data_IF_204219522780
#
_entry.id   IF_204219522780
#
_cell.length_a   1.000
_cell.length_b   1.000
_cell.length_c   1.000
_cell.angle_alpha   90.00
_cell.angle_beta   90.00
_cell.angle_gamma   90.00
#
_symmetry.space_group_name_H-M   'P 1'
#
loop_
_entity.id
_entity.type
_entity.pdbx_description
1 polymer ?
#
# COMPACT_ATOMS: atom_id res chain seq x y z
N UNK A 1 36.23 -74.37 -39.40
CA UNK A 1 36.50 -73.44 -38.99
C UNK A 1 37.33 -72.22 -39.89
N UNK A 2 37.38 -70.65 -40.22
CA UNK A 2 36.46 -70.12 -39.40
C UNK A 2 35.13 -69.61 -40.64
N UNK A 3 34.05 -68.99 -39.86
CA UNK A 3 33.27 -68.28 -40.69
C UNK A 3 32.67 -66.74 -40.07
N UNK A 4 32.59 -65.88 -40.66
CA UNK A 4 32.80 -64.19 -40.03
C UNK A 4 31.29 -64.01 -40.06
N UNK A 5 31.24 -63.29 -38.81
CA UNK A 5 30.01 -61.94 -38.38
C UNK A 5 30.01 -61.30 -39.51
N UNK A 6 28.56 -61.18 -39.59
CA UNK A 6 28.36 -59.64 -40.35
C UNK A 6 26.57 -59.09 -40.53
N UNK A 7 26.30 -58.04 -39.50
CA UNK A 7 25.01 -57.09 -39.84
C UNK A 7 23.92 -57.37 -38.75
N UNK A 8 24.10 -56.47 -37.49
CA UNK A 8 22.68 -56.13 -37.36
C UNK A 8 22.61 -54.71 -37.28
N UNK A 9 21.78 -54.91 -38.82
CA UNK A 9 22.18 -53.21 -39.40
C UNK A 9 20.69 -53.02 -39.20
N UNK A 10 19.31 -53.64 -39.00
CA UNK A 10 17.94 -53.08 -39.52
C UNK A 10 16.80 -53.23 -38.43
N UNK A 11 17.67 -52.79 -37.16
CA UNK A 11 16.47 -52.94 -35.96
C UNK A 11 16.56 -51.67 -35.42
N UNK A 12 17.16 -50.15 -35.85
CA UNK A 12 17.37 -49.08 -35.33
C UNK A 12 16.24 -48.29 -36.49
N UNK A 13 14.83 -48.55 -36.87
CA UNK A 13 14.78 -47.97 -38.17
C UNK A 13 13.31 -48.30 -37.42
N UNK A 14 12.26 -48.04 -36.31
CA UNK A 14 11.01 -48.26 -36.28
C UNK A 14 10.55 -47.95 -34.55
N UNK A 15 11.89 -47.26 -34.02
CA UNK A 15 11.72 -46.32 -32.60
C UNK A 15 11.06 -44.65 -33.09
N UNK A 16 10.81 -44.33 -33.98
CA UNK A 16 11.06 -42.89 -34.79
C UNK A 16 9.65 -42.28 -34.78
N UNK A 17 8.38 -41.98 -34.49
CA UNK A 17 7.16 -41.55 -34.61
C UNK A 17 6.61 -40.77 -33.42
N UNK A 18 6.22 -42.05 -32.88
CA UNK A 18 5.38 -42.23 -31.37
C UNK A 18 5.79 -40.80 -30.14
N UNK A 19 6.50 -40.08 -31.05
CA UNK A 19 7.04 -39.37 -29.27
C UNK A 19 6.83 -37.84 -29.37
N UNK A 20 5.71 -37.10 -30.23
CA UNK A 20 5.60 -35.82 -30.17
C UNK A 20 4.21 -35.39 -29.84
N UNK A 21 5.03 -33.95 -29.10
CA UNK A 21 3.58 -33.18 -28.84
C UNK A 21 3.05 -33.66 -27.00
N UNK A 22 3.16 -33.41 -26.22
CA UNK A 22 3.02 -33.27 -24.47
C UNK A 22 3.94 -32.11 -24.19
N UNK A 23 3.64 -31.17 -24.36
CA UNK A 23 4.42 -29.63 -23.70
C UNK A 23 4.16 -28.21 -24.22
N UNK A 24 2.50 -27.83 -23.54
CA UNK A 24 2.01 -26.63 -23.77
C UNK A 24 1.05 -26.67 -22.84
N UNK A 25 1.32 -26.27 -21.32
CA UNK A 25 0.63 -26.47 -20.21
C UNK A 25 1.21 -25.38 -18.98
N UNK A 26 1.99 -25.17 -19.13
CA UNK A 26 2.95 -24.90 -17.71
C UNK A 26 2.72 -23.03 -17.15
N UNK A 27 2.45 -22.54 -18.28
CA UNK A 27 2.00 -20.71 -18.63
C UNK A 27 0.27 -20.36 -17.72
N UNK A 28 -0.51 -21.24 -17.62
CA UNK A 28 -1.84 -21.17 -17.36
C UNK A 28 -1.91 -21.32 -15.54
N UNK A 29 -1.22 -21.98 -14.95
CA UNK A 29 -1.57 -22.23 -14.00
C UNK A 29 -1.80 -21.11 -12.75
N UNK A 30 -0.24 -20.11 -12.83
CA UNK A 30 -0.42 -19.06 -12.12
C UNK A 30 -1.36 -17.87 -12.17
N UNK A 31 -2.24 -17.83 -13.27
CA UNK A 31 -3.34 -17.08 -13.75
C UNK A 31 -4.11 -17.31 -13.44
N UNK A 32 -4.66 -19.09 -13.33
CA UNK A 32 -5.27 -19.51 -13.26
C UNK A 32 -5.98 -19.94 -12.05
N UNK A 33 -4.93 -20.11 -11.07
CA UNK A 33 -4.85 -19.91 -9.27
C UNK A 33 -4.68 -18.37 -8.60
N UNK A 34 -4.26 -17.18 -9.11
CA UNK A 34 -4.89 -15.64 -9.15
C UNK A 34 -6.35 -15.77 -9.40
N UNK A 35 -6.97 -16.28 -10.58
CA UNK A 35 -8.39 -15.90 -10.47
C UNK A 35 -9.29 -16.72 -9.94
N UNK A 36 -9.18 -18.08 -9.68
CA UNK A 36 -9.61 -19.06 -8.54
C UNK A 36 -9.60 -17.90 -7.05
N UNK A 37 -8.25 -17.52 -6.29
CA UNK A 37 -8.40 -16.88 -5.04
C UNK A 37 -8.74 -15.63 -4.95
N UNK A 38 -9.28 -14.65 -6.40
CA UNK A 38 -9.59 -13.68 -6.66
C UNK A 38 -11.50 -13.99 -6.41
N UNK A 39 -12.00 -14.57 -7.10
CA UNK A 39 -12.85 -15.48 -7.01
C UNK A 39 -13.98 -15.69 -5.70
N UNK A 40 -12.68 -16.18 -4.79
CA UNK A 40 -13.21 -17.13 -3.17
C UNK A 40 -13.03 -16.01 -2.69
N UNK A 41 -12.07 -14.43 -2.94
CA UNK A 41 -11.91 -13.65 -1.65
C UNK A 41 -13.75 -12.65 -2.03
N UNK A 42 -14.03 -12.62 -3.18
CA UNK A 42 -15.19 -12.11 -3.65
C UNK A 42 -16.30 -12.83 -2.93
N UNK A 43 -16.38 -13.87 -2.66
CA UNK A 43 -17.20 -14.85 -2.54
C UNK A 43 -17.53 -14.55 -0.78
N UNK A 44 -16.23 -15.03 0.24
CA UNK A 44 -16.46 -14.44 1.31
C UNK A 44 -16.70 -12.88 1.46
N UNK A 45 -16.30 -12.09 0.42
CA UNK A 45 -17.16 -10.32 1.29
C UNK A 45 -18.41 -10.66 1.00
N UNK A 46 -19.04 -10.96 0.47
CA UNK A 46 -20.76 -11.32 0.09
C UNK A 46 -21.45 -11.95 1.27
N UNK A 47 -20.52 -13.37 1.67
CA UNK A 47 -20.81 -13.82 3.02
C UNK A 47 -20.23 -13.04 4.10
N UNK A 48 -19.54 -12.82 3.88
CA UNK A 48 -19.33 -11.30 5.49
C UNK A 48 -20.63 -10.33 5.30
N UNK A 49 -20.62 -9.40 4.69
CA UNK A 49 -22.16 -8.87 4.31
C UNK A 49 -23.38 -9.23 4.71
N UNK A 50 -23.54 -11.07 4.40
CA UNK A 50 -24.47 -11.59 5.14
C UNK A 50 -24.13 -11.84 6.22
N UNK A 51 -23.47 -11.59 7.05
CA UNK A 51 -23.17 -12.14 8.03
C UNK A 51 -22.92 -13.65 8.77
N UNK A 52 -22.19 -14.67 7.48
CA UNK A 52 -21.82 -15.65 7.38
C UNK A 52 -20.34 -15.87 7.80
N UNK A 53 -20.00 -15.28 8.76
CA UNK A 53 -18.85 -15.23 9.38
C UNK A 53 -18.09 -16.51 9.16
N UNK A 54 -18.54 -17.46 9.60
CA UNK A 54 -17.78 -19.09 9.55
C UNK A 54 -17.80 -19.80 7.97
N UNK A 55 -18.26 -19.21 7.31
CA UNK A 55 -18.52 -19.36 5.98
C UNK A 55 -17.68 -18.76 5.21
N UNK A 56 -17.03 -17.60 5.32
CA UNK A 56 -16.61 -16.55 4.86
C UNK A 56 -14.93 -16.76 5.13
N UNK A 57 -14.89 -17.12 6.54
CA UNK A 57 -13.66 -17.78 7.00
C UNK A 57 -13.48 -19.34 6.62
N UNK A 58 -14.14 -20.13 6.19
CA UNK A 58 -13.49 -21.30 5.54
C UNK A 58 -13.46 -20.86 4.30
N UNK A 59 -14.26 -20.18 3.06
CA UNK A 59 -14.14 -19.66 1.93
C UNK A 59 -12.60 -18.64 1.96
N UNK A 60 -12.30 -18.13 2.42
CA UNK A 60 -10.97 -17.60 2.07
C UNK A 60 -9.91 -18.56 3.00
N UNK A 61 -10.12 -19.39 3.79
CA UNK A 61 -8.88 -20.57 4.34
C UNK A 61 -8.69 -21.76 2.68
N UNK A 62 -9.53 -21.82 2.15
CA UNK A 62 -9.44 -22.53 0.79
C UNK A 62 -8.78 -21.85 0.20
N UNK A 63 -9.37 -20.28 -0.12
CA UNK A 63 -8.05 -19.51 -0.74
C UNK A 63 -6.39 -19.35 -0.30
N UNK A 64 -6.40 -19.39 0.82
CA UNK A 64 -5.02 -19.78 1.17
C UNK A 64 -4.71 -21.09 0.77
N UNK A 65 -5.37 -22.03 0.80
CA UNK A 65 -4.65 -23.56 0.47
C UNK A 65 -4.40 -23.55 -1.51
N UNK A 66 -5.25 -22.73 -1.95
CA UNK A 66 -4.70 -22.13 -3.13
C UNK A 66 -3.31 -21.48 -3.52
N UNK A 67 -3.02 -20.19 -2.56
CA UNK A 67 -1.91 -19.18 -2.42
C UNK A 67 -2.13 -18.88 -0.85
N UNK A 68 -1.29 -19.44 -0.17
CA UNK A 68 -0.42 -19.32 0.69
C UNK A 68 0.13 -18.39 1.01
N UNK A 69 0.35 -17.55 0.23
CA UNK A 69 1.13 -16.19 0.20
C UNK A 69 0.52 -15.17 -0.10
N UNK A 70 -1.14 -15.28 -0.84
CA UNK A 70 -1.40 -13.87 -1.21
C UNK A 70 -2.27 -12.74 -0.06
N UNK A 71 -0.96 -11.87 -0.28
CA UNK A 71 -2.05 -10.73 0.73
C UNK A 71 -3.02 -10.22 0.96
N UNK A 72 -3.76 -10.17 -0.10
CA UNK A 72 -5.34 -9.64 0.49
C UNK A 72 -5.99 -10.75 0.92
N UNK A 73 -5.77 -12.21 0.59
CA UNK A 73 -6.14 -13.29 1.47
C UNK A 73 -5.86 -13.48 2.87
N UNK A 74 -4.47 -13.03 3.48
CA UNK A 74 -3.90 -13.00 4.42
C UNK A 74 -4.93 -11.61 5.20
N UNK A 75 -5.33 -10.64 4.53
CA UNK A 75 -6.19 -9.21 4.99
C UNK A 75 -7.49 -10.02 5.58
N UNK A 76 -8.01 -10.65 3.85
CA UNK A 76 -9.38 -10.44 4.97
C UNK A 76 -9.62 -11.48 5.65
N UNK A 77 -8.90 -12.59 6.30
CA UNK A 77 -9.12 -13.55 6.86
C UNK A 77 -8.41 -12.94 8.38
N UNK A 78 -7.62 -11.90 8.51
CA UNK A 78 -7.57 -11.14 9.30
C UNK A 78 -8.79 -10.22 9.95
N UNK A 79 -9.41 -9.60 9.42
CA UNK A 79 -10.87 -8.99 9.21
C UNK A 79 -11.90 -9.67 10.04
N UNK A 80 -12.04 -10.98 9.58
CA UNK A 80 -12.83 -12.03 10.28
C UNK A 80 -12.09 -12.79 11.48
N UNK A 81 -10.84 -12.78 11.73
CA UNK A 81 -10.43 -13.06 13.04
C UNK A 81 -10.67 -12.26 14.05
N UNK A 82 -10.38 -10.85 13.74
CA UNK A 82 -11.25 -9.40 14.48
C UNK A 82 -12.15 -9.48 15.31
N UNK A 83 -13.47 -9.49 14.02
CA UNK A 83 -14.95 -10.12 14.21
C UNK A 83 -15.04 -11.12 15.15
N UNK A 84 -14.01 -12.29 14.83
CA UNK A 84 -14.39 -13.45 15.65
C UNK A 84 -13.95 -13.11 16.94
N UNK A 85 -13.25 -12.00 17.25
CA UNK A 85 -12.78 -12.02 18.76
C UNK A 85 -11.00 -12.64 19.11
N UNK A 86 -10.94 -13.04 17.80
CA UNK A 86 -9.57 -13.53 17.66
C UNK A 86 -8.45 -12.73 17.13
N UNK A 87 -8.12 -11.31 18.01
CA UNK A 87 -7.06 -10.72 18.18
C UNK A 87 -5.74 -11.06 17.53
N UNK A 88 -5.24 -11.55 18.33
CA UNK A 88 -3.70 -12.32 17.75
C UNK A 88 -3.51 -12.63 16.31
N UNK A 89 -4.64 -13.31 16.28
CA UNK A 89 -4.42 -13.88 14.96
C UNK A 89 -4.82 -12.78 13.81
N UNK A 90 -5.64 -12.06 13.96
CA UNK A 90 -5.86 -10.72 13.08
C UNK A 90 -4.64 -10.13 12.83
N UNK A 91 -3.87 -9.43 14.02
CA UNK A 91 -2.43 -9.10 13.84
C UNK A 91 -1.59 -10.24 13.45
N UNK A 92 -1.56 -11.05 13.59
CA UNK A 92 -0.52 -11.87 12.87
C UNK A 92 -0.75 -11.82 11.51
N UNK A 93 -2.26 -12.12 10.92
CA UNK A 93 -2.26 -12.02 9.56
C UNK A 93 -1.70 -10.99 8.68
N UNK A 94 -2.24 -9.96 9.29
CA UNK A 94 -1.73 -8.67 8.67
C UNK A 94 -0.25 -8.56 8.85
N UNK A 95 0.25 -8.35 9.48
CA UNK A 95 1.49 -8.99 9.84
C UNK A 95 2.08 -9.37 8.76
N UNK A 96 1.63 -10.82 8.64
CA UNK A 96 1.92 -11.52 7.33
C UNK A 96 1.49 -11.18 6.00
N UNK A 97 0.90 -10.24 5.71
CA UNK A 97 0.15 -9.64 4.58
C UNK A 97 0.93 -8.33 4.64
N UNK A 98 1.55 -7.92 5.27
CA UNK A 98 2.29 -6.65 5.38
C UNK A 98 4.19 -7.03 4.45
N UNK A 99 4.26 -8.31 4.61
CA UNK A 99 5.61 -8.65 4.02
C UNK A 99 5.73 -9.22 2.57
N UNK A 100 4.29 -9.08 2.34
CA UNK A 100 3.97 -10.01 0.62
C UNK A 100 3.26 -9.15 -0.07
N UNK A 101 2.95 -7.64 0.78
CA UNK A 101 2.00 -6.26 0.20
C UNK A 101 2.67 -5.91 -1.12
N UNK A 102 3.93 -5.47 -1.45
CA UNK A 102 4.64 -5.64 -2.55
C UNK A 102 4.35 -3.81 -2.65
N UNK A 103 4.20 -3.54 -3.84
CA UNK A 103 3.80 -1.59 -4.14
C UNK A 103 2.32 -1.52 -3.12
N UNK A 104 1.38 -2.58 -3.16
CA UNK A 104 0.13 -2.20 -2.88
C UNK A 104 -0.07 -0.78 -1.55
N UNK A 105 0.28 0.23 -1.77
CA UNK A 105 -0.11 1.16 -0.71
C UNK A 105 -1.48 1.30 0.82
N UNK A 106 -2.11 1.02 -0.20
CA UNK A 106 -3.42 0.93 0.13
C UNK A 106 -3.34 -0.41 0.98
N UNK A 107 -3.07 -1.91 0.32
CA UNK A 107 -3.69 -2.93 1.38
C UNK A 107 -2.67 -2.65 2.86
N UNK A 108 -1.51 -1.80 2.26
CA UNK A 108 -0.57 -2.02 3.74
C UNK A 108 -1.12 -1.24 4.42
N UNK A 109 -1.81 0.17 4.40
CA UNK A 109 -2.28 0.53 5.10
C UNK A 109 -4.07 0.28 5.72
N UNK A 110 -4.65 -0.54 5.27
CA UNK A 110 -5.70 -1.52 5.57
C UNK A 110 -4.88 -2.41 6.57
N UNK A 111 -3.87 -3.01 6.35
CA UNK A 111 -3.55 -3.81 7.08
C UNK A 111 -2.91 -3.44 8.40
N UNK A 112 -2.33 -2.33 8.41
CA UNK A 112 -1.72 -1.30 9.58
C UNK A 112 -3.37 -1.02 10.50
N UNK A 113 -4.59 -0.57 10.09
CA UNK A 113 -4.95 -0.38 10.66
C UNK A 113 -5.61 -1.46 11.46
N UNK A 114 -6.25 -2.46 11.10
CA UNK A 114 -6.31 -4.12 11.21
C UNK A 114 -5.39 -4.39 12.79
N UNK A 115 -4.11 -4.00 12.36
CA UNK A 115 -3.13 -4.86 13.76
C UNK A 115 -3.13 -3.72 14.75
N UNK A 116 -3.71 -2.41 14.66
CA UNK A 116 -3.91 -1.65 15.67
C UNK A 116 -5.74 -2.12 16.40
N UNK A 117 -6.31 -2.26 15.50
CA UNK A 117 -7.50 -1.82 15.94
C UNK A 117 -7.90 -3.44 16.70
N UNK A 118 -6.80 -4.97 16.35
CA UNK A 118 -6.65 -6.33 16.95
C UNK A 118 -6.18 -5.79 18.36
N UNK A 119 -4.68 -4.92 18.45
CA UNK A 119 -3.82 -4.45 19.66
C UNK A 119 -4.96 -3.89 20.38
N UNK A 120 -5.67 -2.07 20.57
CA UNK A 120 -6.64 -2.13 20.83
C UNK A 120 -7.88 -3.04 21.69
N UNK A 121 -8.58 -3.60 20.70
CA UNK A 121 -9.64 -4.44 21.26
C UNK A 121 -9.22 -5.70 22.27
N UNK A 122 -7.81 -5.95 22.38
CA UNK A 122 -6.98 -6.75 23.11
C UNK A 122 -7.13 -6.12 24.63
N UNK A 123 -6.67 -4.86 24.55
CA UNK A 123 -6.48 -4.14 25.64
C UNK A 123 -7.60 -3.95 26.52
N UNK A 124 -8.30 -3.18 25.46
CA UNK A 124 -9.80 -2.79 25.83
C UNK A 124 -11.09 -3.40 26.24
N UNK A 125 -10.45 -4.58 25.77
CA UNK A 125 -11.50 -6.34 26.04
C UNK A 125 -13.27 -5.56 25.05
N UNK A 126 -13.11 -4.78 23.88
CA UNK A 126 -14.35 -4.23 23.60
C UNK A 126 -14.07 -4.29 22.08
N UNK A 127 -15.00 -4.95 21.71
CA UNK A 127 -15.06 -5.23 20.08
C UNK A 127 -14.91 -3.98 19.53
N UNK A 128 -14.01 -4.31 18.38
CA UNK A 128 -14.02 -3.46 17.90
C UNK A 128 -14.79 -2.37 17.08
N UNK A 129 -15.21 -1.22 16.95
CA UNK A 129 -16.12 -0.56 16.09
C UNK A 129 -16.15 -0.88 14.66
N UNK A 130 -16.47 -1.87 14.32
CA UNK A 130 -16.01 -2.07 12.72
C UNK A 130 -16.50 -2.88 12.03
N UNK A 131 -18.04 -2.30 11.71
CA UNK A 131 -18.98 -3.04 10.37
C UNK A 131 -18.79 -2.41 9.04
N UNK A 132 -18.89 -1.27 9.15
CA UNK A 132 -18.70 -0.69 8.07
C UNK A 132 -17.24 -0.85 7.20
N UNK A 133 -17.26 -1.12 5.65
CA UNK A 133 -16.35 -0.78 5.19
C UNK A 133 -14.69 -1.84 5.05
N UNK A 134 -14.70 -2.45 6.10
CA UNK A 134 -13.15 -3.42 5.94
C UNK A 134 -13.14 -4.01 5.16
N UNK A 135 -14.19 -5.33 4.35
CA UNK A 135 -14.09 -6.18 3.33
C UNK A 135 -14.67 -5.99 2.56
N UNK A 136 -14.96 -4.67 1.71
CA UNK A 136 -15.32 -4.15 0.59
C UNK A 136 -13.94 -4.26 -0.25
N UNK A 137 -14.21 -5.59 -1.22
CA UNK A 137 -13.60 -5.86 -2.22
C UNK A 137 -13.40 -4.49 -3.64
N UNK A 138 -12.25 -3.63 -3.50
CA UNK A 138 -11.88 -3.33 -4.27
C UNK A 138 -12.06 -3.56 -5.56
N UNK A 139 -12.72 -3.42 -6.15
CA UNK A 139 -12.81 -3.88 -8.20
C UNK A 139 -11.76 -3.00 -8.18
N UNK A 140 -10.86 -3.71 -8.33
CA UNK A 140 -9.15 -2.58 -8.97
C UNK A 140 -8.51 -3.63 -8.83
N UNK A 141 -8.00 -4.49 -9.87
CA UNK A 141 -7.23 -4.38 -11.20
C UNK A 141 -6.01 -4.59 -11.49
N UNK A 142 -5.67 -6.06 -11.99
CA UNK A 142 -4.79 -6.60 -12.11
C UNK A 142 -3.43 -5.91 -12.06
N UNK A 143 -2.39 -6.58 -11.49
CA UNK A 143 -1.26 -6.08 -11.02
C UNK A 143 0.01 -6.87 -12.11
N UNK A 144 -0.03 -6.24 -13.51
CA UNK A 144 0.46 -6.09 -14.34
C UNK A 144 1.61 -4.82 -14.12
N UNK A 145 3.01 -5.67 -13.63
CA UNK A 145 3.83 -4.95 -13.40
C UNK A 145 4.39 -4.77 -14.84
N UNK A 146 4.96 -3.75 -15.56
CA UNK A 146 5.02 -4.07 -16.27
C UNK A 146 6.96 -4.09 -16.29
N UNK A 147 7.01 -5.53 -16.88
CA UNK A 147 8.65 -5.59 -17.29
C UNK A 147 9.39 -4.59 -17.38
N UNK A 148 10.53 -3.98 -17.07
CA UNK A 148 11.41 -2.94 -17.84
C UNK A 148 11.68 -2.88 -19.27
N UNK A 149 11.46 -2.36 -20.03
CA UNK A 149 11.91 -2.25 -21.24
C UNK A 149 12.76 -0.66 -21.51
N UNK A 150 14.04 -1.39 -21.42
CA UNK A 150 15.03 -0.81 -21.53
C UNK A 150 15.07 -0.62 -23.23
N UNK A 151 15.19 0.95 -23.36
CA UNK A 151 15.76 1.69 -24.79
C UNK A 151 16.23 2.78 -24.57
N UNK A 152 17.64 2.90 -25.29
CA UNK A 152 18.78 3.71 -25.12
C UNK A 152 18.54 5.35 -25.19
N UNK A 153 19.65 5.85 -24.37
CA UNK A 153 19.84 7.54 -24.23
C UNK A 153 19.99 7.85 -25.90
N UNK A 154 19.48 8.82 -26.30
CA UNK A 154 20.08 9.90 -27.30
C UNK A 154 20.26 11.40 -27.33
N UNK A 155 21.33 11.78 -27.12
CA UNK A 155 21.52 13.11 -26.63
C UNK A 155 21.65 13.95 -28.24
N UNK A 156 21.35 15.32 -27.99
CA UNK A 156 22.23 16.16 -27.94
C UNK A 156 22.61 17.29 -27.65
N UNK A 157 24.24 17.26 -27.30
CA UNK A 157 25.33 18.86 -26.90
C UNK A 157 25.16 19.43 -28.22
N UNK A 158 25.78 20.55 -28.15
CA UNK A 158 25.34 21.32 -27.00
C UNK A 158 25.53 22.69 -27.55
N UNK A 159 24.73 24.21 -27.06
CA UNK A 159 26.23 25.18 -27.27
C UNK A 159 25.92 26.08 -26.03
N UNK A 160 27.16 26.96 -25.75
CA UNK A 160 27.64 27.60 -24.65
C UNK A 160 27.33 29.11 -24.71
N UNK A 161 27.02 29.44 -23.19
CA UNK A 161 27.81 30.63 -22.49
C UNK A 161 27.04 31.03 -21.47
N UNK A 162 27.72 30.91 -20.10
CA UNK A 162 27.25 31.98 -18.84
C UNK A 162 28.17 32.87 -19.05
N UNK A 163 27.86 34.58 -18.11
CA UNK A 163 28.07 34.18 -16.88
C UNK A 163 26.67 34.90 -15.66
N UNK A 164 27.36 35.08 -14.81
CA UNK A 164 27.04 35.55 -13.19
C UNK A 164 25.91 36.83 -13.99
N UNK A 165 24.63 36.93 -12.80
CA UNK A 165 24.56 38.09 -12.55
C UNK A 165 23.26 37.83 -11.89
N UNK A 166 22.88 38.14 -10.41
CA UNK A 166 22.09 38.72 -9.22
C UNK A 166 20.75 38.77 -9.28
N UNK A 167 20.28 39.03 -8.08
CA UNK A 167 18.87 38.78 -7.58
C UNK A 167 18.24 40.26 -7.99
N UNK A 168 16.92 39.47 -8.50
CA UNK A 168 15.90 40.24 -9.04
C UNK A 168 14.73 40.16 -7.88
N UNK A 169 14.75 41.10 -7.09
CA UNK A 169 13.78 41.41 -6.13
C UNK A 169 12.46 41.87 -6.19
N UNK A 170 11.17 42.39 -6.33
CA UNK A 170 10.13 42.77 -6.22
C UNK A 170 9.78 43.65 -5.09
N UNK A 171 10.13 44.88 -4.70
CA UNK A 171 9.65 45.49 -3.95
C UNK A 171 8.70 46.99 -4.02
N UNK A 172 7.91 46.84 -3.40
CA UNK A 172 7.25 48.26 -2.78
C UNK A 172 5.91 47.91 -1.54
N UNK A 173 6.98 48.60 -0.70
CA UNK A 173 6.51 49.44 0.00
C UNK A 173 4.84 50.03 0.26
N UNK A 174 4.62 50.25 1.32
CA UNK A 174 4.93 51.45 2.23
C UNK A 174 4.09 50.79 3.58
N UNK A 175 4.10 50.66 5.28
CA UNK A 175 4.83 51.27 5.52
C UNK A 175 5.01 51.04 7.09
N UNK A 176 5.66 51.73 7.92
CA UNK A 176 5.65 51.15 9.42
C UNK A 176 5.14 51.88 10.35
N UNK A 177 3.85 51.40 11.32
CA UNK A 177 3.81 52.35 11.99
C UNK A 177 3.28 51.24 13.68
N UNK A 178 3.78 51.05 14.32
CA UNK A 178 3.73 50.58 16.09
C UNK A 178 2.93 51.66 16.95
N UNK A 179 2.03 51.50 16.93
CA UNK A 179 1.44 52.11 18.55
C UNK A 179 1.57 50.89 19.61
N UNK A 180 2.46 51.24 20.91
CA UNK A 180 2.65 50.29 21.95
C UNK A 180 1.19 50.87 23.00
N UNK A 181 1.03 49.27 23.94
CA UNK A 181 0.45 49.83 24.72
C UNK A 181 -0.86 49.94 25.74
N UNK A 182 -1.72 49.08 25.86
CA UNK A 182 -2.56 49.08 27.65
C UNK A 182 -3.65 50.24 27.48
N UNK A 183 -4.66 49.27 27.58
CA UNK A 183 -5.74 49.40 28.84
C UNK A 183 -6.85 47.92 28.47
N UNK A 184 -7.71 48.01 29.34
CA UNK A 184 -8.62 46.99 29.75
C UNK A 184 -9.65 47.19 29.18
N UNK A 185 -10.73 45.82 29.21
CA UNK A 185 -12.49 46.28 29.72
C UNK A 185 -13.70 46.20 28.28
N UNK A 186 -14.65 45.42 28.52
CA UNK A 186 -15.00 44.65 29.06
C UNK A 186 -15.98 43.45 27.96
N UNK A 187 -17.02 43.01 28.89
CA UNK A 187 -18.08 41.89 28.19
C UNK A 187 -18.88 42.83 27.75
N UNK A 188 -18.95 42.12 26.05
CA UNK A 188 -20.21 42.48 25.52
C UNK A 188 -20.63 41.37 24.08
N UNK A 189 -21.61 41.31 24.09
CA UNK A 189 -22.14 39.39 23.59
C UNK A 189 -22.52 40.51 22.28
N UNK A 190 -22.04 39.75 21.11
CA UNK A 190 -23.04 39.94 19.86
C UNK A 190 -22.37 38.67 18.64
N UNK A 191 -23.83 37.76 18.51
CA UNK A 191 -24.03 37.32 17.68
C UNK A 191 -23.05 35.99 16.65
N UNK A 192 -23.58 34.78 16.75
CA UNK A 192 -22.87 33.79 15.60
C UNK A 192 -23.44 34.14 14.56
N UNK A 193 -22.96 34.58 13.14
CA UNK A 193 -22.70 33.71 12.33
C UNK A 193 -22.41 32.71 11.83
N UNK A 194 -23.37 31.79 11.47
CA UNK A 194 -23.03 30.21 10.98
C UNK A 194 -22.50 30.58 9.26
N UNK A 195 -21.35 30.96 9.52
CA UNK A 195 -20.13 30.75 8.19
C UNK A 195 -20.40 28.76 8.11
N UNK A 196 -21.19 28.30 6.55
CA UNK A 196 -21.18 27.39 6.21
C UNK A 196 -19.84 26.85 6.07
N UNK A 197 -19.67 25.17 6.39
CA UNK A 197 -18.30 25.44 6.48
C UNK A 197 -17.62 25.02 5.15
N UNK A 198 -16.52 25.89 4.77
CA UNK A 198 -16.07 25.44 3.32
C UNK A 198 -15.19 24.06 3.42
N UNK A 199 -15.55 23.53 2.13
CA UNK A 199 -14.80 21.95 2.28
C UNK A 199 -13.77 22.04 3.04
N UNK A 200 -13.79 21.23 3.76
CA UNK A 200 -12.43 20.62 4.97
C UNK A 200 -11.57 20.05 4.29
N UNK A 201 -10.52 20.84 3.37
CA UNK A 201 -9.04 19.66 3.12
C UNK A 201 -8.36 19.37 4.65
N UNK A 202 -8.67 18.07 5.00
CA UNK A 202 -8.70 18.18 6.51
C UNK A 202 -7.48 18.56 6.93
N UNK A 203 -7.52 19.07 8.09
CA UNK A 203 -6.13 20.17 8.49
C UNK A 203 -5.49 18.77 9.67
N UNK A 204 -3.85 18.29 8.83
CA UNK A 204 -3.48 17.75 8.83
C UNK A 204 -2.66 17.79 10.71
N UNK A 205 -3.26 17.13 11.45
CA UNK A 205 -2.60 17.45 12.86
C UNK A 205 -1.52 16.34 13.20
N UNK A 206 -0.56 17.67 13.00
CA UNK A 206 1.09 16.28 13.48
C UNK A 206 0.63 16.46 15.16
N UNK A 207 0.93 15.31 15.63
CA UNK A 207 0.81 15.34 17.19
C UNK A 207 2.60 16.39 17.99
N UNK A 208 2.01 16.24 18.99
CA UNK A 208 3.30 16.96 20.05
C UNK A 208 4.53 15.59 19.75
N UNK A 209 5.78 16.31 19.73
CA UNK A 209 7.14 15.05 19.69
C UNK A 209 7.34 14.08 18.49
N UNK A 210 6.46 14.05 17.27
CA UNK A 210 5.98 13.62 15.78
C UNK A 210 6.92 14.59 14.76
N UNK A 211 7.09 15.93 14.94
CA UNK A 211 8.14 16.51 14.03
C UNK A 211 9.09 16.07 14.08
N UNK A 212 10.00 16.38 13.04
CA UNK A 212 11.77 16.29 13.14
C UNK A 212 12.61 16.93 13.78
N UNK A 213 13.59 16.76 14.48
CA UNK A 213 14.45 17.76 15.03
C UNK A 213 15.47 18.56 14.13
N UNK A 214 15.26 20.08 14.75
CA UNK A 214 16.35 21.05 13.61
C UNK A 214 16.71 20.64 12.50
N UNK A 215 16.90 21.15 11.82
CA UNK A 215 17.53 20.82 10.08
C UNK A 215 17.05 19.33 9.54
N UNK A 216 16.22 18.43 10.00
CA UNK A 216 16.26 17.35 9.55
C UNK A 216 14.59 17.45 9.05
N UNK A 217 14.19 16.64 7.99
CA UNK A 217 12.90 16.92 7.33
C UNK A 217 12.42 15.41 7.45
N UNK A 218 11.26 15.18 7.62
CA UNK A 218 10.20 13.55 8.01
C UNK A 218 9.11 13.98 6.64
N UNK A 219 8.93 12.80 5.89
CA UNK A 219 7.64 12.58 5.52
C UNK A 219 6.50 12.39 6.14
N UNK A 220 5.21 12.74 6.07
CA UNK A 220 4.31 12.23 6.79
C UNK A 220 2.82 12.24 6.08
N UNK A 221 2.88 11.07 6.20
CA UNK A 221 1.06 10.30 5.48
C UNK A 221 -0.03 10.54 6.61
N UNK A 222 -1.10 10.92 5.98
CA UNK A 222 -2.44 11.38 6.98
C UNK A 222 -2.82 9.80 7.53
N UNK A 223 -2.64 9.03 6.46
CA UNK A 223 -3.17 7.37 6.87
C UNK A 223 -2.31 6.42 7.35
N UNK A 224 -1.54 7.38 8.34
CA UNK A 224 -0.55 6.66 8.97
C UNK A 224 -0.66 7.00 10.43
N UNK A 225 -0.40 6.34 11.47
CA UNK A 225 -0.37 6.60 12.95
C UNK A 225 0.69 7.35 13.28
N UNK A 226 0.88 7.87 14.31
CA UNK A 226 1.91 8.66 14.46
C UNK A 226 3.38 7.94 14.60
N UNK A 227 3.46 6.73 15.46
CA UNK A 227 4.28 5.79 15.50
C UNK A 227 5.15 5.07 14.66
N UNK A 228 4.13 4.65 13.26
CA UNK A 228 4.30 3.82 12.02
C UNK A 228 4.97 5.08 10.87
N UNK A 229 5.08 6.24 11.15
CA UNK A 229 5.63 7.46 10.74
C UNK A 229 6.92 7.19 10.15
N UNK A 230 7.50 7.56 9.14
CA UNK A 230 9.02 7.43 8.38
C UNK A 230 9.66 7.79 9.01
N UNK A 231 11.28 7.61 9.74
CA UNK A 231 11.76 8.16 10.37
C UNK A 231 12.60 9.69 9.83
N UNK A 232 12.82 10.88 10.83
CA UNK A 232 13.27 11.86 9.76
C UNK A 232 14.91 11.67 9.26
N UNK A 233 14.41 12.31 8.38
CA UNK A 233 16.07 12.23 7.23
C UNK A 233 17.00 13.96 6.77
N UNK A 234 17.91 13.76 6.05
CA UNK A 234 18.35 15.32 5.14
C UNK A 234 16.82 15.74 4.44
N UNK A 235 16.51 17.09 4.32
CA UNK A 235 15.91 17.48 3.27
C UNK A 235 16.13 17.47 2.06
N UNK A 236 17.30 17.97 1.90
CA UNK A 236 17.89 17.75 0.55
C UNK A 236 17.73 16.48 -0.26
N UNK A 237 17.64 14.99 0.49
CA UNK A 237 17.01 13.66 0.16
C UNK A 237 15.53 13.67 -0.18
N UNK A 238 14.88 14.24 0.98
CA UNK A 238 13.23 13.93 1.48
C UNK A 238 12.81 14.67 0.14
N UNK A 239 13.10 15.87 -0.05
CA UNK A 239 12.23 17.08 -0.77
C UNK A 239 12.01 16.93 -1.82
N UNK A 240 12.86 15.94 -2.82
CA UNK A 240 12.61 15.10 -3.93
C UNK A 240 11.83 13.96 -4.28
N UNK A 241 11.40 13.39 -2.78
CA UNK A 241 11.03 11.83 -2.59
C UNK A 241 9.41 11.97 -2.09
N UNK A 242 8.54 13.13 -2.21
CA UNK A 242 7.60 13.00 -1.08
C UNK A 242 6.52 12.35 -2.25
N UNK A 243 5.87 11.56 -1.84
CA UNK A 243 4.54 10.63 -2.41
C UNK A 243 3.45 11.43 -2.83
N UNK A 244 2.15 11.40 -4.05
CA UNK A 244 1.04 12.20 -3.37
C UNK A 244 0.43 12.09 -2.10
N UNK A 245 -0.55 12.94 -1.47
CA UNK A 245 -0.81 12.61 -0.66
C UNK A 245 -0.03 12.92 1.08
N UNK A 246 0.77 12.67 0.48
CA UNK A 246 1.74 12.57 1.97
C UNK A 246 2.83 14.16 2.14
N UNK A 247 3.36 14.88 3.09
CA UNK A 247 3.67 16.11 3.58
C UNK A 247 5.05 15.84 3.98
N UNK A 248 5.70 17.35 3.62
CA UNK A 248 7.26 17.30 4.39
C UNK A 248 7.01 18.02 5.19
N UNK A 249 7.10 17.49 6.39
CA UNK A 249 7.54 18.34 7.76
C UNK A 249 8.88 18.90 7.49
N UNK A 250 9.27 20.00 7.87
CA UNK A 250 10.88 20.85 8.67
C UNK A 250 10.54 20.88 9.79
N UNK A 251 11.69 20.80 10.40
CA UNK A 251 12.30 21.01 11.78
C UNK A 251 13.24 21.67 12.21
#
# INVERSE_FOLDING_TARGET
>A
MPTKSFLPGLLLAFCAVASHCSIAAERSVPTQSNRASTTLIETASRQYESGQLDQAAATLERALHIQPNNPATLHYLGVLRLQQGQYQQAETLAMRSNVRVGGNVELRNRNFQLIQAAQQARVSNTPPQAREGLLAVQKGQDEQVPEAEMAPAEQPAADTVQPAGIFARAKAAWASIWPTADRPQPAGEVQMASVEPEPAYDEVVIPRGHLPPPGKCRIWFPDRPPGHQPAPGSCKKLRHRVPPGAFLLQG
#
